data_IF_765876493973
#
_entry.id   IF_765876493973
#
_cell.length_a   1.000
_cell.length_b   1.000
_cell.length_c   1.000
_cell.angle_alpha   90.00
_cell.angle_beta   90.00
_cell.angle_gamma   90.00
#
_symmetry.space_group_name_H-M   'P 1'
#
loop_
_entity.id
_entity.type
_entity.pdbx_description
1 polymer ?
#
# COMPACT_ATOMS: atom_id res chain seq x y z
N UNK A 1 56.16 45.99 66.00
CA UNK A 1 55.98 44.61 65.57
C UNK A 1 54.52 44.03 65.93
N UNK A 2 53.45 43.91 64.65
CA UNK A 2 53.52 42.98 64.10
C UNK A 2 53.33 41.24 65.42
N UNK A 3 52.04 40.73 64.83
CA UNK A 3 51.52 39.84 63.96
C UNK A 3 50.58 39.39 63.76
N UNK A 4 49.33 39.76 63.01
CA UNK A 4 47.87 39.37 62.65
C UNK A 4 47.66 37.87 62.56
N UNK A 5 47.49 36.71 62.91
CA UNK A 5 47.35 35.32 62.95
C UNK A 5 46.13 35.36 61.56
N UNK A 6 46.00 34.95 59.91
CA UNK A 6 45.09 34.77 59.22
C UNK A 6 44.80 33.13 59.10
N UNK A 7 44.06 32.82 59.53
CA UNK A 7 43.60 31.31 59.22
C UNK A 7 43.16 31.30 58.48
N UNK A 8 43.51 30.97 57.11
CA UNK A 8 42.57 30.49 55.81
C UNK A 8 42.56 29.60 55.97
N UNK A 9 40.71 29.05 56.10
CA UNK A 9 39.81 27.56 56.23
C UNK A 9 39.74 27.19 54.63
N UNK A 10 40.56 26.21 53.83
CA UNK A 10 40.44 25.85 52.61
C UNK A 10 38.83 25.19 52.66
N UNK A 11 38.28 26.03 52.13
CA UNK A 11 36.74 24.98 51.68
C UNK A 11 36.88 24.06 51.00
N UNK A 12 37.12 22.76 50.38
CA UNK A 12 36.83 21.37 50.04
C UNK A 12 35.27 21.54 49.23
N UNK A 13 35.19 22.40 48.68
CA UNK A 13 33.33 22.36 48.16
C UNK A 13 33.12 20.58 47.38
N UNK A 14 32.99 19.71 48.18
CA UNK A 14 32.25 18.30 47.54
C UNK A 14 31.67 18.80 47.08
N UNK A 15 31.26 18.24 45.62
CA UNK A 15 30.30 18.98 44.65
C UNK A 15 29.75 17.68 45.03
N UNK A 16 28.16 17.38 46.09
CA UNK A 16 27.12 16.35 45.77
C UNK A 16 26.44 16.54 44.72
N UNK A 17 26.72 15.59 44.01
CA UNK A 17 26.17 15.38 42.58
C UNK A 17 24.49 14.90 43.27
N UNK A 18 23.14 15.86 42.78
CA UNK A 18 22.17 15.11 43.45
C UNK A 18 21.60 14.05 42.84
N UNK A 19 20.68 13.22 43.45
CA UNK A 19 20.37 11.92 43.01
C UNK A 19 19.26 12.76 41.33
N UNK A 20 18.72 13.80 41.12
CA UNK A 20 18.21 14.24 40.07
C UNK A 20 18.54 14.55 38.98
N UNK A 21 19.54 14.80 39.16
CA UNK A 21 21.04 14.90 37.82
C UNK A 21 21.76 13.24 37.65
N UNK A 22 21.62 12.37 38.52
CA UNK A 22 22.33 11.20 38.34
C UNK A 22 20.57 10.51 37.07
N UNK A 23 19.71 10.54 37.93
CA UNK A 23 18.45 10.08 37.38
C UNK A 23 18.17 10.43 35.87
N UNK A 24 18.24 11.94 35.82
CA UNK A 24 17.83 12.56 34.48
C UNK A 24 19.04 12.07 33.19
N UNK A 25 20.61 12.02 33.85
CA UNK A 25 21.49 11.28 32.95
C UNK A 25 21.39 9.41 32.47
N UNK A 26 20.79 8.98 33.56
CA UNK A 26 20.26 7.96 33.05
C UNK A 26 19.19 7.26 32.10
N UNK A 27 17.94 8.18 32.30
CA UNK A 27 17.09 8.42 31.06
C UNK A 27 17.59 8.58 29.88
N UNK A 28 18.30 9.85 29.57
CA UNK A 28 19.29 9.91 28.50
C UNK A 28 20.22 8.71 27.89
N UNK A 29 20.55 8.14 28.55
CA UNK A 29 21.23 7.52 27.99
C UNK A 29 20.47 6.24 27.81
N UNK A 30 19.35 5.95 28.52
CA UNK A 30 18.30 4.83 28.36
C UNK A 30 17.60 5.11 27.02
N UNK A 31 17.03 6.34 26.39
CA UNK A 31 16.72 7.09 25.35
C UNK A 31 17.52 6.49 23.84
N UNK A 32 19.07 7.07 24.48
CA UNK A 32 19.89 6.84 23.19
C UNK A 32 20.08 5.41 22.71
N UNK A 33 20.24 4.48 23.71
CA UNK A 33 20.20 3.17 23.78
C UNK A 33 19.55 2.60 22.90
N UNK A 34 17.95 2.61 23.37
CA UNK A 34 16.65 2.62 22.66
C UNK A 34 16.69 3.13 21.00
N UNK A 35 17.11 4.68 20.59
CA UNK A 35 17.40 5.31 19.70
C UNK A 35 18.76 4.20 18.72
N UNK A 36 19.27 4.04 19.26
CA UNK A 36 20.94 2.94 18.37
C UNK A 36 20.05 1.51 18.30
N UNK A 37 19.68 0.82 18.95
CA UNK A 37 19.14 0.01 18.99
C UNK A 37 17.61 -0.52 17.83
N UNK A 38 16.88 0.23 17.85
CA UNK A 38 15.33 0.54 17.15
C UNK A 38 16.13 0.77 15.85
N UNK A 39 17.57 1.76 15.76
CA UNK A 39 18.17 1.85 14.61
C UNK A 39 18.94 1.07 14.06
N UNK A 40 19.11 0.25 14.40
CA UNK A 40 20.06 -1.07 14.04
C UNK A 40 19.23 -1.89 13.25
N UNK A 41 18.13 -1.72 13.78
CA UNK A 41 16.87 -2.93 13.70
C UNK A 41 16.03 -2.98 12.31
N UNK A 42 15.67 -1.63 12.42
CA UNK A 42 15.20 -0.59 11.08
C UNK A 42 15.79 -0.61 9.71
N UNK A 43 17.65 -0.26 9.88
CA UNK A 43 17.85 -0.42 8.67
C UNK A 43 18.06 -1.78 7.84
N UNK A 44 18.10 -2.82 8.35
CA UNK A 44 17.78 -3.66 7.37
C UNK A 44 16.84 -4.36 6.83
N UNK A 45 15.57 -4.08 8.05
CA UNK A 45 14.11 -3.89 7.16
C UNK A 45 13.45 -3.09 5.69
N UNK A 46 15.13 -1.97 5.90
CA UNK A 46 14.54 -1.14 4.90
C UNK A 46 15.09 -1.39 3.08
N UNK A 47 16.52 -2.08 3.65
CA UNK A 47 17.29 -2.48 2.31
C UNK A 47 16.27 -4.20 2.32
N UNK A 48 16.38 -4.88 3.19
CA UNK A 48 15.30 -5.79 2.25
C UNK A 48 13.58 -5.85 1.95
N UNK A 49 13.34 -4.60 2.00
CA UNK A 49 11.83 -3.70 1.01
C UNK A 49 12.61 -3.31 -0.20
N UNK A 50 13.78 -2.75 -0.02
CA UNK A 50 14.21 -2.69 -1.43
C UNK A 50 14.78 -3.92 -2.32
N UNK A 51 15.32 -4.89 -1.48
CA UNK A 51 15.68 -5.87 -2.23
C UNK A 51 14.51 -6.85 -3.33
N UNK A 52 13.50 -6.62 -1.96
CA UNK A 52 12.40 -7.25 -2.43
C UNK A 52 11.84 -6.55 -3.54
N UNK A 53 11.36 -5.10 -3.81
CA UNK A 53 11.28 -4.17 -4.96
C UNK A 53 11.73 -4.24 -6.12
N UNK A 54 13.16 -4.43 -5.72
CA UNK A 54 14.09 -4.62 -6.83
C UNK A 54 13.72 -6.45 -7.77
N UNK A 55 13.58 -7.16 -6.77
CA UNK A 55 13.00 -8.08 -7.08
C UNK A 55 12.20 -8.41 -7.99
N UNK A 56 11.12 -7.72 -7.31
CA UNK A 56 9.37 -7.80 -8.23
C UNK A 56 9.83 -7.49 -9.36
N UNK A 57 10.53 -5.89 -9.50
CA UNK A 57 10.44 -5.69 -11.21
C UNK A 57 11.43 -6.60 -12.29
N UNK A 58 12.52 -7.46 -11.32
CA UNK A 58 13.17 -8.13 -12.19
C UNK A 58 12.33 -9.55 -12.70
N UNK A 59 10.77 -9.65 -11.77
CA UNK A 59 10.80 -10.74 -11.92
C UNK A 59 9.39 -10.44 -13.35
N UNK A 60 9.18 -9.00 -12.89
CA UNK A 60 7.89 -8.50 -13.88
C UNK A 60 8.61 -8.11 -15.38
N UNK A 61 9.99 -7.74 -15.58
CA UNK A 61 10.53 -7.58 -16.60
C UNK A 61 10.93 -8.74 -17.45
N UNK A 62 11.11 -9.99 -16.74
CA UNK A 62 11.46 -11.23 -16.90
C UNK A 62 10.55 -11.97 -18.02
N UNK A 63 9.05 -11.15 -17.06
CA UNK A 63 7.68 -12.13 -17.85
C UNK A 63 7.23 -10.91 -18.73
N UNK A 64 7.25 -10.14 -19.13
CA UNK A 64 7.43 -9.45 -19.99
C UNK A 64 8.60 -9.63 -21.23
N UNK A 65 9.72 -9.87 -21.12
CA UNK A 65 10.28 -10.75 -22.17
C UNK A 65 9.63 -11.79 -22.54
N UNK A 66 9.21 -12.88 -21.24
CA UNK A 66 9.02 -14.33 -21.87
C UNK A 66 7.89 -13.85 -22.53
N UNK A 67 6.54 -13.38 -22.76
CA UNK A 67 5.36 -12.77 -23.31
C UNK A 67 5.62 -12.55 -24.51
N UNK A 68 6.86 -11.64 -24.86
CA UNK A 68 6.91 -10.80 -25.65
C UNK A 68 7.83 -12.18 -27.17
N UNK A 69 8.50 -12.99 -26.07
CA UNK A 69 9.43 -14.13 -26.84
C UNK A 69 8.21 -15.33 -26.84
N UNK A 70 7.22 -15.76 -26.20
CA UNK A 70 5.84 -16.31 -26.91
C UNK A 70 5.03 -16.01 -28.47
N UNK A 71 4.46 -14.59 -28.26
CA UNK A 71 3.83 -13.70 -29.11
C UNK A 71 5.00 -14.07 -30.72
N UNK A 72 6.16 -13.78 -30.30
CA UNK A 72 7.45 -14.15 -31.67
C UNK A 72 7.78 -15.12 -31.65
N UNK A 73 7.14 -16.25 -31.04
CA UNK A 73 7.10 -17.61 -31.18
C UNK A 73 5.88 -18.06 -31.95
N UNK A 74 4.97 -17.45 -31.65
CA UNK A 74 3.84 -17.70 -31.88
C UNK A 74 3.22 -17.67 -33.42
N UNK A 75 3.80 -16.44 -33.80
CA UNK A 75 4.36 -15.52 -35.18
C UNK A 75 4.73 -16.73 -36.41
N UNK A 76 6.19 -17.11 -35.80
CA UNK A 76 6.73 -18.10 -36.61
C UNK A 76 6.09 -19.34 -36.72
N UNK A 77 5.36 -20.25 -36.13
CA UNK A 77 4.82 -21.17 -35.95
C UNK A 77 3.37 -21.08 -36.82
N UNK A 78 3.22 -19.97 -36.98
CA UNK A 78 1.90 -19.87 -37.85
C UNK A 78 2.03 -19.37 -39.97
N UNK A 79 3.30 -18.70 -39.30
CA UNK A 79 4.69 -18.66 -40.86
C UNK A 79 4.11 -19.79 -41.11
N UNK A 80 5.17 -20.91 -40.44
CA UNK A 80 5.81 -22.29 -40.85
C UNK A 80 4.44 -23.00 -41.25
N UNK A 81 2.73 -22.83 -40.59
CA UNK A 81 1.39 -23.58 -40.93
C UNK A 81 0.95 -23.43 -42.40
N UNK A 82 1.41 -22.02 -42.72
CA UNK A 82 1.06 -21.63 -43.76
C UNK A 82 1.84 -22.39 -45.09
N UNK A 83 2.95 -22.30 -44.66
CA UNK A 83 3.96 -22.78 -45.63
C UNK A 83 3.76 -24.23 -45.97
N UNK A 84 3.24 -24.54 -44.56
CA UNK A 84 3.17 -26.28 -44.78
C UNK A 84 1.83 -26.80 -45.21
N UNK A 85 0.73 -25.86 -45.22
CA UNK A 85 -0.35 -26.39 -46.02
C UNK A 85 -0.32 -26.65 -47.47
N UNK A 86 0.71 -25.65 -48.08
CA UNK A 86 1.04 -26.40 -49.73
C UNK A 86 1.42 -27.74 -49.69
N UNK A 87 1.63 -28.52 -48.81
CA UNK A 87 1.89 -29.40 -50.07
C UNK A 87 2.70 -30.47 -48.64
N UNK A 88 2.47 -30.32 -47.15
CA UNK A 88 2.96 -31.30 -46.00
C UNK A 88 2.36 -32.78 -46.37
N UNK A 89 3.03 -33.53 -45.63
CA UNK A 89 2.84 -34.97 -45.56
C UNK A 89 2.19 -35.23 -44.24
N UNK A 90 1.19 -35.95 -43.69
CA UNK A 90 0.53 -36.25 -42.61
C UNK A 90 0.97 -36.01 -41.20
N UNK A 91 2.25 -36.82 -41.04
CA UNK A 91 2.90 -36.80 -39.75
C UNK A 91 3.79 -35.36 -39.43
N UNK A 92 4.18 -34.49 -40.47
CA UNK A 92 4.48 -32.96 -40.21
C UNK A 92 3.55 -32.42 -39.48
N UNK A 93 2.43 -32.42 -40.14
CA UNK A 93 0.69 -31.83 -39.84
C UNK A 93 0.18 -32.15 -38.41
N UNK A 94 0.57 -33.41 -37.95
CA UNK A 94 0.26 -33.82 -36.23
C UNK A 94 1.17 -32.98 -35.56
N UNK A 95 3.00 -33.07 -35.64
CA UNK A 95 3.56 -32.25 -35.09
C UNK A 95 3.38 -30.85 -35.03
N UNK A 96 3.00 -30.29 -35.93
CA UNK A 96 3.04 -29.02 -36.23
C UNK A 96 1.71 -28.60 -35.18
N UNK A 97 0.83 -29.54 -35.19
CA UNK A 97 -0.58 -29.18 -33.93
C UNK A 97 -0.07 -29.02 -33.15
N UNK A 98 0.82 -30.28 -32.44
CA UNK A 98 0.99 -30.55 -31.39
C UNK A 98 1.94 -29.32 -30.65
N UNK A 99 3.01 -28.75 -31.41
CA UNK A 99 3.50 -27.61 -30.81
C UNK A 99 2.80 -26.05 -30.82
N UNK A 100 1.63 -26.28 -31.80
CA UNK A 100 0.35 -24.96 -31.58
C UNK A 100 -0.08 -25.76 -29.97
N UNK A 101 -0.59 -26.29 -29.85
CA UNK A 101 -1.14 -26.74 -28.51
C UNK A 101 -0.54 -26.30 -27.31
N UNK A 102 0.90 -27.23 -27.37
CA UNK A 102 2.01 -26.60 -26.23
C UNK A 102 2.09 -25.08 -26.47
N UNK A 103 2.16 -24.53 -27.54
CA UNK A 103 2.64 -23.02 -27.12
C UNK A 103 1.71 -22.52 -27.02
N UNK A 104 -0.44 -22.36 -27.08
CA UNK A 104 -1.24 -22.29 -26.59
C UNK A 104 -1.04 -22.10 -24.94
N UNK A 105 -0.85 -23.38 -24.51
CA UNK A 105 -0.69 -23.48 -23.15
C UNK A 105 0.65 -22.86 -21.97
N UNK A 106 1.37 -22.69 -23.31
CA UNK A 106 2.27 -21.80 -22.29
C UNK A 106 2.42 -20.47 -22.23
N UNK A 107 1.20 -19.97 -23.57
CA UNK A 107 0.35 -18.61 -23.34
C UNK A 107 -0.57 -18.44 -22.61
N UNK A 108 -0.88 -19.45 -21.97
CA UNK A 108 -1.93 -19.28 -21.18
C UNK A 108 -1.35 -19.19 -19.69
N UNK A 109 -0.30 -20.27 -19.44
CA UNK A 109 0.52 -19.85 -18.58
C UNK A 109 1.36 -19.04 -18.43
N UNK A 110 1.62 -18.48 -19.32
CA UNK A 110 2.56 -17.05 -19.05
C UNK A 110 1.56 -15.54 -18.38
N UNK A 111 0.24 -15.81 -18.73
CA UNK A 111 -0.74 -14.90 -18.48
C UNK A 111 -1.01 -15.43 -17.42
N UNK A 112 -0.40 -15.54 -16.37
CA UNK A 112 -1.20 -15.71 -14.62
C UNK A 112 -1.68 -14.07 -14.60
N UNK A 113 -2.59 -13.61 -14.09
CA UNK A 113 -2.95 -12.76 -13.44
C UNK A 113 -1.87 -12.17 -12.83
N UNK A 114 -2.17 -10.36 -12.78
CA UNK A 114 -1.20 -9.93 -12.02
C UNK A 114 -0.82 -9.93 -10.56
N UNK A 115 -0.86 -11.36 -10.36
CA UNK A 115 -1.42 -11.81 -8.22
C UNK A 115 -0.40 -11.44 -7.36
N UNK A 116 0.35 -10.17 -7.60
CA UNK A 116 1.09 -9.71 -6.78
C UNK A 116 0.83 -8.30 -6.93
N UNK A 117 -0.21 -7.68 -7.77
CA UNK A 117 -1.40 -6.83 -7.19
C UNK A 117 -1.97 -6.76 -5.81
N UNK A 118 -0.79 -6.18 -4.88
CA UNK A 118 -1.00 -5.42 -3.24
C UNK A 118 -2.41 -4.68 -3.69
N UNK A 119 -3.91 -5.50 -2.97
CA UNK A 119 -5.12 -5.08 -2.78
C UNK A 119 -5.07 -3.56 -2.48
N UNK A 120 -5.76 -2.89 -2.94
CA UNK A 120 -6.15 -1.68 -3.10
C UNK A 120 -6.45 -1.47 -1.28
N UNK A 121 -6.37 -0.31 -0.78
CA UNK A 121 -6.73 -0.38 0.54
C UNK A 121 -8.05 0.67 0.98
N UNK A 122 -9.17 1.14 1.29
CA UNK A 122 -9.86 1.70 1.44
C UNK A 122 -9.85 1.92 3.25
N UNK A 123 -9.44 3.67 3.72
CA UNK A 123 -9.43 3.97 5.18
C UNK A 123 -10.62 4.74 5.26
N UNK A 124 -11.60 4.16 6.73
CA UNK A 124 -12.57 4.70 6.85
C UNK A 124 -12.45 5.68 7.74
N UNK A 125 -12.89 7.60 7.90
CA UNK A 125 -13.05 7.75 8.92
C UNK A 125 -14.17 8.84 9.27
N UNK A 126 -15.00 8.56 10.34
CA UNK A 126 -16.15 8.69 10.68
C UNK A 126 -15.93 9.86 11.50
N UNK A 127 -16.97 11.07 11.43
CA UNK A 127 -17.29 11.97 12.54
C UNK A 127 -17.68 11.66 13.80
N UNK A 128 -18.67 10.83 14.25
CA UNK A 128 -19.61 10.51 15.31
C UNK A 128 -19.89 9.13 15.67
N UNK A 129 -19.72 8.78 16.33
CA UNK A 129 -19.73 7.18 16.79
C UNK A 129 -20.60 6.48 16.39
N UNK A 130 -21.92 7.02 16.40
CA UNK A 130 -23.32 6.50 15.96
C UNK A 130 -23.21 6.15 14.07
N UNK A 131 -22.17 6.39 13.95
CA UNK A 131 -21.88 6.38 11.88
C UNK A 131 -21.58 4.69 11.74
N UNK A 132 -20.67 4.45 12.79
CA UNK A 132 -19.85 3.02 12.81
C UNK A 132 -20.36 1.70 12.19
N UNK A 133 -21.80 1.84 12.93
CA UNK A 133 -22.58 0.36 11.76
C UNK A 133 -22.74 0.72 10.44
N UNK A 134 -23.23 1.84 9.71
CA UNK A 134 -23.27 2.02 8.59
C UNK A 134 -21.82 2.51 7.86
N UNK A 135 -21.08 2.67 8.67
CA UNK A 135 -19.44 2.71 8.09
C UNK A 135 -19.09 0.89 7.74
N UNK A 136 -19.38 0.25 8.63
CA UNK A 136 -18.76 -1.17 8.92
C UNK A 136 -20.21 -2.09 7.29
N UNK A 137 -20.55 -1.50 7.52
CA UNK A 137 -22.15 -2.42 6.35
C UNK A 137 -21.19 -1.85 4.86
N UNK A 138 -21.18 -0.67 5.09
CA UNK A 138 -20.04 0.04 3.76
C UNK A 138 -18.31 -0.22 2.97
N UNK A 139 -18.25 -0.82 4.31
CA UNK A 139 -16.49 -1.41 4.19
C UNK A 139 -16.80 -3.30 3.94
N UNK A 140 -18.05 -3.71 4.58
CA UNK A 140 -18.35 -5.17 4.15
C UNK A 140 -18.60 -5.15 2.16
N UNK A 141 -19.06 -4.08 1.79
CA UNK A 141 -19.90 -4.37 0.25
C UNK A 141 -18.67 -4.07 -0.09
N UNK A 142 -17.63 -3.28 0.34
CA UNK A 142 -15.98 -2.14 -0.17
C UNK A 142 -14.97 -3.44 -0.36
N UNK A 143 -15.34 -4.29 0.89
CA UNK A 143 -14.42 -5.85 1.27
C UNK A 143 -14.76 -6.57 -0.24
N UNK A 144 -15.78 -6.74 -0.26
CA UNK A 144 -16.58 -7.99 -1.18
C UNK A 144 -16.21 -7.87 -2.96
N UNK A 145 -15.79 -6.13 -2.57
CA UNK A 145 -15.54 -5.78 -4.40
C UNK A 145 -14.04 -6.02 -4.42
N UNK A 146 -13.23 -6.63 -3.31
CA UNK A 146 -11.77 -7.24 -3.52
C UNK A 146 -10.75 -5.90 -2.86
N UNK A 147 -11.41 -5.04 -2.26
CA UNK A 147 -10.42 -3.80 -1.32
C UNK A 147 -10.24 -4.23 -0.13
N UNK A 148 -9.14 -4.28 0.62
CA UNK A 148 -8.70 -4.54 2.10
C UNK A 148 -9.24 -2.66 2.60
N UNK A 149 -10.22 -3.26 3.82
CA UNK A 149 -10.88 -2.28 4.92
C UNK A 149 -9.92 -2.51 5.89
N UNK A 150 -8.98 -1.88 6.72
CA UNK A 150 -7.83 -2.45 7.77
C UNK A 150 -8.87 -1.89 8.90
N UNK A 151 -9.76 -0.79 8.89
CA UNK A 151 -10.61 -0.73 10.14
C UNK A 151 -11.46 0.54 9.80
N UNK A 152 -11.95 1.55 11.10
CA UNK A 152 -12.66 2.31 11.11
C UNK A 152 -12.23 3.54 12.01
N UNK A 153 -11.85 4.06 11.50
CA UNK A 153 -11.21 5.39 12.17
C UNK A 153 -12.29 6.58 12.93
N UNK A 154 -12.57 7.27 14.04
CA UNK A 154 -13.56 8.09 14.44
C UNK A 154 -12.36 9.80 14.73
N UNK A 155 -12.53 10.34 13.63
CA UNK A 155 -12.21 11.85 13.75
C UNK A 155 -13.48 12.68 14.28
N UNK A 156 -13.74 13.57 15.39
CA UNK A 156 -14.31 14.48 16.07
C UNK A 156 -14.08 15.78 15.82
N UNK A 157 -13.27 16.17 15.41
CA UNK A 157 -12.81 17.38 15.59
C UNK A 157 -11.65 17.95 13.88
N UNK A 158 -12.31 16.93 13.20
CA UNK A 158 -11.32 17.11 11.78
C UNK A 158 -11.81 16.46 10.41
N UNK A 159 -12.45 17.36 9.76
CA UNK A 159 -12.91 16.33 8.31
C UNK A 159 -13.47 17.54 7.32
N UNK A 160 -13.95 17.13 6.05
CA UNK A 160 -15.01 17.47 5.45
C UNK A 160 -16.17 17.66 5.93
N UNK A 161 -17.08 18.82 5.23
CA UNK A 161 -18.32 18.94 5.40
C UNK A 161 -19.30 18.12 4.81
N UNK A 162 -18.69 17.17 3.74
CA UNK A 162 -19.06 16.55 2.86
C UNK A 162 -18.73 15.14 2.77
N UNK A 163 -19.76 13.96 2.38
CA UNK A 163 -18.68 12.76 2.82
C UNK A 163 -17.73 12.75 1.17
N UNK A 164 -16.74 12.54 1.89
CA UNK A 164 -15.60 12.33 0.64
C UNK A 164 -14.86 11.30 0.19
N UNK A 165 -14.40 10.57 -1.44
CA UNK A 165 -13.70 9.82 -1.79
C UNK A 165 -11.87 9.78 -1.84
N UNK A 166 -11.13 9.95 -1.43
CA UNK A 166 -10.12 10.65 -1.33
C UNK A 166 -8.98 9.60 -2.18
N UNK A 167 -8.14 10.17 -3.16
CA UNK A 167 -6.92 9.07 -4.13
C UNK A 167 -5.93 10.20 -3.43
N UNK A 168 -4.59 9.92 -4.16
CA UNK A 168 -3.68 10.12 -3.82
C UNK A 168 -2.65 10.15 -4.93
N UNK A 169 -2.80 9.39 -6.08
CA UNK A 169 -2.10 9.50 -7.06
C UNK A 169 -2.84 9.75 -8.20
N UNK A 170 -2.45 10.13 -9.10
CA UNK A 170 -3.17 9.86 -10.65
C UNK A 170 -3.70 8.77 -11.28
N UNK A 171 -2.53 7.69 -11.42
CA UNK A 171 -2.68 6.72 -11.75
C UNK A 171 -4.12 5.48 -10.94
N UNK A 172 -4.28 6.05 -9.49
CA UNK A 172 -5.58 5.64 -8.97
C UNK A 172 -6.83 6.01 -8.82
N UNK A 173 -7.29 7.33 -10.46
CA UNK A 173 -8.84 7.71 -10.43
C UNK A 173 -9.51 6.36 -11.14
N UNK A 174 -9.38 5.63 -12.21
CA UNK A 174 -9.74 5.18 -12.49
C UNK A 174 -10.46 4.49 -11.31
N UNK A 175 -9.53 3.80 -10.55
CA UNK A 175 -10.09 2.81 -9.15
C UNK A 175 -10.95 3.47 -8.23
N UNK A 176 -10.17 4.80 -8.25
CA UNK A 176 -11.34 5.98 -7.36
C UNK A 176 -13.28 6.03 -7.65
N UNK A 177 -13.02 6.05 -9.25
CA UNK A 177 -14.17 6.05 -9.77
C UNK A 177 -15.33 4.42 -9.70
N UNK A 178 -14.03 3.26 -9.88
CA UNK A 178 -15.04 2.10 -9.78
C UNK A 178 -15.51 1.90 -8.02
N UNK A 179 -14.83 2.27 -7.02
CA UNK A 179 -15.36 2.16 -5.77
C UNK A 179 -15.99 3.44 -5.28
N UNK A 180 -16.12 4.53 -5.63
CA UNK A 180 -17.31 5.40 -5.61
C UNK A 180 -18.61 4.52 -6.44
N UNK A 181 -18.69 4.24 -7.13
CA UNK A 181 -19.70 3.19 -7.72
C UNK A 181 -20.22 1.65 -7.13
N UNK A 182 -19.16 1.70 -6.09
CA UNK A 182 -19.45 0.25 -5.04
C UNK A 182 -19.81 0.99 -3.60
N UNK A 183 -19.43 2.35 -3.11
CA UNK A 183 -20.10 2.88 -2.51
C UNK A 183 -21.31 3.73 -2.61
N UNK A 184 -21.79 4.08 -3.89
CA UNK A 184 -23.23 4.20 -4.59
C UNK A 184 -23.97 3.19 -4.18
N UNK A 185 -23.78 2.32 -4.41
CA UNK A 185 -24.75 0.47 -4.50
C UNK A 185 -24.77 0.40 -3.28
N UNK A 186 -23.89 0.84 -2.61
CA UNK A 186 -24.10 0.68 -0.59
C UNK A 186 -24.72 1.91 0.16
N UNK A 187 -25.36 2.81 -1.00
CA UNK A 187 -26.26 3.76 -0.35
C UNK A 187 -25.36 4.86 0.40
N UNK A 188 -24.37 4.91 -0.20
CA UNK A 188 -23.15 6.05 0.43
C UNK A 188 -22.39 6.66 -0.76
N UNK A 189 -23.41 8.16 -0.75
CA UNK A 189 -22.76 8.81 -2.17
C UNK A 189 -21.56 9.69 -1.64
N UNK A 190 -20.24 9.82 -2.20
CA UNK A 190 -19.34 9.94 -2.10
C UNK A 190 -19.42 11.33 -3.18
N UNK A 191 -18.07 12.70 -2.79
CA UNK A 191 -17.52 13.51 -3.42
C UNK A 191 -16.40 12.71 -3.97
N UNK A 192 -15.24 12.77 -5.18
CA UNK A 192 -14.17 12.31 -5.53
C UNK A 192 -13.36 13.74 -5.04
N UNK A 193 -11.99 13.62 -4.23
CA UNK A 193 -11.32 14.07 -3.81
C UNK A 193 -10.04 13.79 -4.62
N UNK A 194 -9.03 14.41 -5.23
CA UNK A 194 -8.34 14.17 -6.10
C UNK A 194 -7.24 15.35 -5.08
N UNK A 195 -6.28 14.38 -4.55
CA UNK A 195 -5.10 14.98 -3.84
C UNK A 195 -3.83 14.60 -4.30
N UNK A 196 -3.67 14.04 -5.34
CA UNK A 196 -2.12 13.25 -6.16
C UNK A 196 -1.43 14.82 -6.48
N UNK A 197 -1.98 16.11 -7.18
CA UNK A 197 -1.39 17.36 -6.93
C UNK A 197 -0.21 17.45 -5.48
N UNK A 198 -0.65 17.18 -4.72
CA UNK A 198 -0.31 17.33 -3.29
C UNK A 198 0.83 15.98 -2.70
N UNK A 199 0.68 14.93 -3.47
CA UNK A 199 0.98 13.71 -2.76
C UNK A 199 1.64 12.76 -3.98
N UNK A 200 1.68 13.40 -5.07
CA UNK A 200 1.66 12.44 -5.95
C UNK A 200 3.47 11.55 -5.65
N UNK A 201 4.47 12.00 -4.95
CA UNK A 201 5.91 11.93 -4.53
C UNK A 201 5.92 11.12 -3.20
N UNK A 202 4.64 11.26 -2.51
CA UNK A 202 4.49 10.72 -1.22
C UNK A 202 5.23 9.26 -1.18
N UNK A 203 6.24 9.09 0.05
CA UNK A 203 6.72 8.12 0.30
C UNK A 203 6.10 7.21 1.45
N UNK A 204 5.01 8.16 1.93
CA UNK A 204 4.57 7.14 3.03
C UNK A 204 3.00 6.47 2.50
N UNK A 205 2.61 7.36 1.44
CA UNK A 205 0.94 7.14 0.99
C UNK A 205 1.62 5.99 -0.33
N UNK A 206 1.32 5.04 -0.34
CA UNK A 206 1.17 3.86 -1.11
C UNK A 206 0.58 3.95 -2.44
N UNK A 207 0.62 3.80 -3.37
CA UNK A 207 -0.44 3.04 -4.57
C UNK A 207 -1.67 2.79 -3.87
N UNK A 208 -2.82 2.49 -4.74
CA UNK A 208 -3.83 1.87 -4.40
C UNK A 208 -4.22 2.37 -2.63
N UNK A 209 -4.07 3.19 -2.54
CA UNK A 209 -4.42 4.13 -1.06
C UNK A 209 -5.40 5.13 -1.27
N UNK A 210 -7.01 4.80 -1.02
CA UNK A 210 -8.23 5.52 -0.82
C UNK A 210 -8.59 5.51 0.69
N UNK A 211 -8.89 7.12 1.25
CA UNK A 211 -9.73 7.29 2.15
C UNK A 211 -11.17 7.63 1.70
N UNK A 212 -11.90 7.07 2.90
CA UNK A 212 -13.78 7.45 2.90
C UNK A 212 -13.75 8.58 3.57
N UNK A 213 -13.91 9.89 4.10
CA UNK A 213 -14.07 10.57 5.01
C UNK A 213 -15.73 10.65 5.00
N UNK A 214 -16.63 10.57 6.37
CA UNK A 214 -17.95 10.89 6.28
C UNK A 214 -17.80 12.28 6.45
N UNK A 215 -18.80 13.12 6.34
CA UNK A 215 -19.52 14.51 6.62
C UNK A 215 -20.19 14.33 8.14
N UNK A 216 -20.17 14.83 9.14
CA UNK A 216 -20.97 14.98 10.21
C UNK A 216 -22.41 14.76 9.80
N UNK A 217 -23.20 13.90 10.96
CA UNK A 217 -24.60 13.59 10.94
C UNK A 217 -24.81 12.29 10.80
N UNK A 218 -26.20 11.65 10.49
CA UNK A 218 -26.38 10.26 10.03
C UNK A 218 -26.21 9.86 8.45
N UNK A 219 -25.42 8.50 8.89
CA UNK A 219 -25.05 7.65 7.41
C UNK A 219 -26.19 6.98 7.14
N UNK A 220 -27.19 7.63 6.13
CA UNK A 220 -28.29 7.05 5.45
C UNK A 220 -28.25 6.27 4.21
N UNK A 221 -27.71 4.56 4.90
CA UNK A 221 -28.02 3.38 3.83
C UNK A 221 -28.94 3.23 3.07
N UNK A 222 -29.19 3.99 1.42
CA UNK A 222 -30.29 3.32 0.95
C UNK A 222 -29.50 1.94 0.23
N UNK A 223 -30.20 1.05 1.11
CA UNK A 223 -30.20 -0.05 -0.04
C UNK A 223 -31.08 -0.30 -0.89
N UNK A 224 -30.70 -0.08 -1.80
CA UNK A 224 -32.00 0.28 -3.24
C UNK A 224 -32.01 -1.61 -3.14
N UNK A 225 -33.29 -1.48 -2.92
CA UNK A 225 -33.94 -2.86 -3.31
C UNK A 225 -34.38 -2.90 -4.58
N UNK A 226 -33.17 -3.64 -4.98
CA UNK A 226 -33.35 -4.16 -6.43
C UNK A 226 -34.72 -5.10 -6.29
N UNK A 227 -35.96 -4.68 -6.79
CA UNK A 227 -36.88 -5.29 -7.12
C UNK A 227 -36.77 -6.34 -8.07
N UNK A 228 -36.55 -7.85 -7.75
CA UNK A 228 -36.43 -9.30 -8.58
C UNK A 228 -37.45 -8.49 -9.60
#
# INVERSE_FOLDING_TARGET
MNVKKTGGKTQAAGRRVSLWMVAQLLLTIVVVVVVVVVGQKIRPLIARKQALETEIRQMQAQRAYLAFTLDSLARQVDDLSRTLQGGGNEPAQRELSSLKAGLSQAQALATVPDSATIPARLYIHIRDEQQRPAAKQAGEQVKAAGYVVPGIERLVDKGPQVTELRYFRKADEADARRLQAVLARAGVEVRLSDLSASYENSRSIRPGHFELWFAPGEIELQLRKLKR
#
